data_IF_078654622583
#
_entry.id   IF_078654622583
#
_cell.length_a   1.000
_cell.length_b   1.000
_cell.length_c   1.000
_cell.angle_alpha   90.00
_cell.angle_beta   90.00
_cell.angle_gamma   90.00
#
_symmetry.space_group_name_H-M   'P 1'
#
loop_
_entity.id
_entity.type
_entity.pdbx_description
1 polymer ?
#
# COMPACT_ATOMS: atom_id res chain seq x y z
N UNK A 1 6.62 4.72 -12.70
CA UNK A 1 7.26 3.81 -11.41
C UNK A 1 6.29 3.06 -11.64
N UNK A 2 6.59 1.96 -10.79
CA UNK A 2 5.21 0.43 -10.83
C UNK A 2 5.66 0.79 -9.04
N UNK A 3 4.45 -0.82 -9.28
CA UNK A 3 4.09 -0.63 -7.61
C UNK A 3 3.62 -2.34 -7.75
N UNK A 4 4.17 -3.07 -6.59
CA UNK A 4 3.25 -4.29 -6.62
C UNK A 4 1.49 -4.51 -5.81
N UNK A 5 0.82 -5.03 -6.18
CA UNK A 5 -0.80 -4.82 -6.15
C UNK A 5 -1.08 -6.62 -5.94
N UNK A 6 -2.01 -6.02 -4.57
CA UNK A 6 -2.31 -7.65 -4.41
C UNK A 6 -3.44 -7.55 -3.49
N UNK A 7 -4.89 -8.21 -4.01
CA UNK A 7 -5.99 -8.22 -3.49
C UNK A 7 -6.28 -9.43 -2.08
N UNK A 8 -6.42 -9.39 -1.15
CA UNK A 8 -6.83 -10.38 -0.38
C UNK A 8 -8.20 -10.40 -0.01
N UNK A 9 -8.75 -11.28 -0.21
CA UNK A 9 -10.34 -11.62 -0.31
C UNK A 9 -10.66 -12.43 1.22
N UNK A 10 -11.39 -12.22 1.74
CA UNK A 10 -12.06 -12.79 3.18
C UNK A 10 -13.54 -12.74 2.98
N UNK A 11 -14.82 -14.13 2.79
CA UNK A 11 -15.78 -13.82 3.02
C UNK A 11 -16.28 -12.22 2.53
N UNK A 12 -16.50 -11.60 3.63
CA UNK A 12 -17.48 -10.18 3.24
C UNK A 12 -16.46 -9.00 2.86
N UNK A 13 -15.02 -9.27 2.91
CA UNK A 13 -14.13 -7.79 2.99
C UNK A 13 -12.81 -8.40 2.27
N UNK A 14 -12.52 -7.33 1.71
CA UNK A 14 -10.96 -7.68 1.08
C UNK A 14 -10.30 -6.60 1.11
N UNK A 15 -8.92 -7.18 1.17
CA UNK A 15 -7.83 -5.93 1.56
C UNK A 15 -6.70 -5.77 -0.29
N UNK A 16 -6.78 -4.32 0.18
CA UNK A 16 -5.67 -4.09 -1.26
C UNK A 16 -4.31 -3.65 -0.82
N UNK A 17 -3.39 -4.66 -1.37
CA UNK A 17 -1.93 -4.22 -0.49
C UNK A 17 -1.12 -3.40 -1.55
N UNK A 18 -0.91 -2.56 -1.69
CA UNK A 18 0.20 -2.33 -2.49
C UNK A 18 1.61 -1.44 -1.75
N UNK A 19 2.54 -1.86 -2.92
CA UNK A 19 3.89 -1.31 -2.31
C UNK A 19 4.60 -0.93 -3.21
N UNK A 20 5.38 0.06 -3.30
CA UNK A 20 6.73 0.13 -3.87
C UNK A 20 7.60 -0.99 -4.52
N UNK A 21 8.07 -1.17 -5.69
CA UNK A 21 8.55 -2.47 -6.39
C UNK A 21 9.88 -2.28 -5.43
N UNK A 22 10.44 -1.45 -5.30
CA UNK A 22 12.17 -1.45 -4.53
C UNK A 22 12.33 -1.91 -3.09
N UNK A 23 10.76 -1.38 -2.20
CA UNK A 23 11.17 -2.55 -0.82
C UNK A 23 10.50 -3.25 -0.92
N UNK A 24 9.99 -4.46 -1.37
CA UNK A 24 9.27 -5.84 -1.43
C UNK A 24 10.82 -6.61 -0.69
N UNK A 25 10.59 -6.91 0.55
CA UNK A 25 11.30 -7.77 1.04
C UNK A 25 12.37 -7.07 2.38
N UNK A 26 12.00 -5.66 2.37
CA UNK A 26 13.11 -4.88 3.30
C UNK A 26 12.43 -4.88 4.65
N UNK A 27 13.44 -5.23 5.52
CA UNK A 27 13.03 -4.63 7.10
C UNK A 27 11.91 -3.39 7.26
N UNK A 28 10.86 -3.65 8.28
CA UNK A 28 10.24 -2.76 8.21
C UNK A 28 10.18 -2.93 9.76
N UNK A 29 10.45 -2.36 10.93
CA UNK A 29 10.67 -2.74 12.65
C UNK A 29 10.97 -4.18 12.10
N UNK A 30 10.50 -4.87 13.06
CA UNK A 30 10.65 -5.83 13.93
C UNK A 30 10.41 -7.32 12.32
N UNK A 31 9.27 -6.35 11.55
CA UNK A 31 9.00 -7.76 10.52
C UNK A 31 9.88 -7.32 9.38
N UNK A 32 9.38 -7.30 8.14
CA UNK A 32 9.60 -6.85 6.59
C UNK A 32 8.43 -6.88 6.23
N UNK A 33 8.53 -5.91 4.49
CA UNK A 33 7.41 -5.54 3.92
C UNK A 33 7.65 -7.29 3.17
N UNK A 34 6.41 -7.93 3.41
CA UNK A 34 5.70 -9.68 3.34
C UNK A 34 5.76 -9.53 1.52
N UNK A 35 6.63 -10.67 0.87
CA UNK A 35 6.42 -10.81 0.06
C UNK A 35 5.24 -11.31 -0.39
N UNK A 36 4.95 -12.41 0.63
CA UNK A 36 3.56 -12.70 0.44
C UNK A 36 2.14 -11.95 0.23
N UNK A 37 2.33 -10.94 1.27
CA UNK A 37 1.28 -9.78 1.47
C UNK A 37 1.14 -8.93 0.47
N UNK A 38 2.62 -8.70 -0.32
CA UNK A 38 2.04 -7.55 -1.29
C UNK A 38 2.35 -7.93 -2.94
N UNK A 39 3.10 -8.92 -2.88
CA UNK A 39 3.53 -9.40 -4.39
C UNK A 39 2.04 -10.41 -5.04
N UNK A 40 1.32 -9.16 -5.66
CA UNK A 40 1.10 -9.48 -6.81
C UNK A 40 1.12 -8.65 -7.86
N UNK A 41 0.51 -8.66 -9.00
CA UNK A 41 0.83 -8.07 -10.55
C UNK A 41 1.49 -6.42 -9.78
N UNK A 42 2.62 -6.23 -11.02
CA UNK A 42 2.95 -5.64 -10.95
C UNK A 42 2.47 -4.12 -11.49
N UNK A 43 1.89 -3.01 -11.48
CA UNK A 43 1.64 -2.12 -12.14
C UNK A 43 1.90 -0.46 -12.05
N UNK A 44 1.58 -0.28 -12.70
CA UNK A 44 1.87 2.01 -12.90
C UNK A 44 1.09 2.54 -11.50
N UNK A 45 1.51 3.58 -11.11
CA UNK A 45 0.62 4.20 -10.04
C UNK A 45 -0.55 5.09 -10.24
N UNK A 46 -0.64 5.13 -11.48
CA UNK A 46 -2.11 5.73 -11.97
C UNK A 46 -3.20 4.67 -11.78
N UNK A 47 -2.58 3.52 -12.11
CA UNK A 47 -3.65 2.31 -11.79
C UNK A 47 -4.01 1.91 -10.31
N UNK A 48 -3.02 1.93 -9.81
CA UNK A 48 -2.82 1.98 -8.41
C UNK A 48 -4.04 2.81 -7.29
N UNK A 49 -3.54 3.94 -7.74
CA UNK A 49 -4.69 4.79 -7.46
C UNK A 49 -6.25 4.78 -7.84
N UNK A 50 -6.53 4.07 -9.04
CA UNK A 50 -7.68 3.83 -9.27
C UNK A 50 -8.28 3.03 -8.39
N UNK A 51 -7.91 1.74 -8.03
CA UNK A 51 -8.17 0.97 -7.45
C UNK A 51 -8.29 1.12 -5.39
N UNK A 52 -7.40 2.13 -5.48
CA UNK A 52 -7.01 2.65 -3.87
C UNK A 52 -8.31 3.64 -3.80
N UNK A 53 -8.74 3.96 -4.70
CA UNK A 53 -9.70 5.32 -4.15
C UNK A 53 -11.19 4.53 -4.14
N UNK A 54 -11.29 3.29 -4.56
CA UNK A 54 -12.74 2.53 -3.98
C UNK A 54 -12.74 1.83 -3.12
N UNK A 55 -11.49 1.18 -2.76
CA UNK A 55 -11.28 0.43 -1.53
C UNK A 55 -11.79 1.33 -0.28
N UNK A 56 -12.44 0.06 0.43
CA UNK A 56 -13.01 -0.18 1.31
C UNK A 56 -11.95 -0.25 2.66
N UNK A 57 -11.10 -1.10 2.44
CA UNK A 57 -9.75 -1.48 3.05
C UNK A 57 -8.54 -1.54 2.40
N UNK A 58 -7.42 -1.02 2.73
CA UNK A 58 -5.95 -0.91 2.01
C UNK A 58 -5.24 -0.95 2.99
N UNK A 59 -3.75 -1.40 2.49
CA UNK A 59 -2.90 -1.29 3.03
C UNK A 59 -1.55 -0.86 1.81
N UNK A 60 -0.93 0.43 2.39
CA UNK A 60 0.04 0.68 0.73
C UNK A 60 1.27 1.33 2.02
N UNK A 61 2.70 0.66 1.27
CA UNK A 61 4.08 0.92 1.75
C UNK A 61 4.68 1.48 0.49
N UNK A 62 5.48 2.79 1.44
CA UNK A 62 6.42 2.95 0.08
C UNK A 62 6.29 4.25 -0.09
N UNK A 63 7.28 5.35 -0.20
CA UNK A 63 7.23 6.92 -0.26
C UNK A 63 7.04 7.10 -1.59
N UNK A 64 7.09 6.36 -2.57
CA UNK A 64 6.76 6.70 -4.34
C UNK A 64 4.66 6.47 -4.43
N UNK A 65 4.10 5.14 -3.64
CA UNK A 65 2.88 5.44 -3.30
C UNK A 65 2.46 6.24 -2.36
N UNK A 66 3.08 6.43 -1.40
CA UNK A 66 2.40 7.43 0.05
C UNK A 66 1.92 8.57 -0.39
N UNK A 67 3.32 9.42 -1.61
CA UNK A 67 3.73 10.41 -2.03
C UNK A 67 2.11 10.70 -2.77
N UNK A 68 2.29 9.73 -4.14
CA UNK A 68 0.83 9.96 -4.60
C UNK A 68 -0.47 9.60 -4.06
N UNK A 69 -0.58 8.97 -2.97
CA UNK A 69 -1.50 8.80 -2.29
C UNK A 69 -2.13 10.40 -1.41
N UNK A 70 -1.02 11.03 -0.84
CA UNK A 70 -1.46 11.93 -0.52
C UNK A 70 -1.76 13.19 -1.46
N UNK A 71 -0.87 13.03 -2.57
CA UNK A 71 -1.15 13.84 -3.68
C UNK A 71 -2.77 13.97 -3.80
N UNK A 72 -3.18 12.37 -4.15
CA UNK A 72 -4.52 12.55 -4.78
C UNK A 72 -5.59 12.67 -3.62
N UNK A 73 -5.25 13.13 -2.70
CA UNK A 73 -6.31 13.30 -1.53
C UNK A 73 -6.77 11.90 -0.89
N UNK A 74 -6.26 10.78 -1.53
CA UNK A 74 -6.66 9.27 -1.05
C UNK A 74 -6.27 9.36 0.90
N UNK A 75 -4.90 9.48 1.24
CA UNK A 75 -4.95 9.73 2.44
C UNK A 75 -4.29 10.98 2.66
N UNK A 76 -4.15 11.27 4.14
CA UNK A 76 -3.57 12.58 4.68
C UNK A 76 -2.34 11.71 5.43
N UNK A 77 -1.63 13.28 5.85
CA UNK A 77 -0.47 12.76 6.29
C UNK A 77 0.18 12.25 7.46
N UNK A 78 -1.51 12.80 7.93
CA UNK A 78 -1.56 12.14 9.80
C UNK A 78 -1.78 10.70 9.89
N UNK A 79 -2.20 9.72 9.04
CA UNK A 79 -1.99 8.65 8.79
C UNK A 79 -0.55 7.82 8.56
N UNK A 80 0.03 8.54 8.43
CA UNK A 80 1.49 8.30 7.69
C UNK A 80 1.78 7.68 9.12
N UNK A 81 2.56 6.50 9.06
CA UNK A 81 3.83 5.70 10.07
C UNK A 81 4.97 5.10 9.74
N UNK A 82 6.04 5.84 10.07
CA UNK A 82 7.30 5.47 8.93
C UNK A 82 8.07 4.55 10.14
N UNK A 83 8.64 3.45 9.47
CA UNK A 83 9.16 2.54 9.87
C UNK A 83 10.39 2.15 9.09
N UNK A 84 12.25 2.09 9.40
CA UNK A 84 13.06 1.72 8.81
C UNK A 84 13.22 2.77 7.26
N UNK A 85 12.86 3.93 7.22
CA UNK A 85 12.77 5.50 6.11
C UNK A 85 11.26 4.47 5.60
N UNK A 86 10.49 3.82 5.86
CA UNK A 86 9.77 3.05 5.08
C UNK A 86 8.60 4.01 5.42
N UNK A 87 7.75 4.77 4.90
CA UNK A 87 6.59 5.17 5.10
C UNK A 87 5.45 4.44 4.67
N UNK A 88 4.12 4.02 5.76
CA UNK A 88 3.12 3.05 5.48
C UNK A 88 1.74 3.68 5.86
N UNK A 89 0.79 3.56 5.60
CA UNK A 89 -0.53 4.04 5.81
C UNK A 89 -1.36 2.87 5.41
N UNK A 90 -2.51 3.28 5.87
CA UNK A 90 -3.78 1.38 6.38
C UNK A 90 -4.95 2.32 6.09
N UNK A 91 -6.23 2.01 5.63
CA UNK A 91 -7.51 2.21 5.85
C UNK A 91 -8.31 1.11 6.07
N UNK A 92 -8.99 1.11 7.43
CA UNK A 92 -9.79 -0.34 7.64
C UNK A 92 -11.41 0.28 7.69
N UNK A 93 -11.96 -0.23 7.62
CA UNK A 93 -13.54 0.06 7.46
C UNK A 93 -14.70 -1.04 7.97
N UNK A 94 -14.97 -0.71 9.04
CA UNK A 94 -15.96 -1.74 9.59
C UNK A 94 -17.33 -1.85 9.19
#
# INVERSE_FOLDING_TARGET
>A
MKVYCKTHKKQDYYVVAVCDEDILGKPFGSQKISPYFYQGDLIEIPRALDLLRTALNFNIAGKFIIKACVDSGIITEKGIITMDNIPCAMKLCF
#
